data_IF_226398476342
#
_entry.id   IF_226398476342
#
_cell.length_a   1.000
_cell.length_b   1.000
_cell.length_c   1.000
_cell.angle_alpha   90.00
_cell.angle_beta   90.00
_cell.angle_gamma   90.00
#
_symmetry.space_group_name_H-M   'P 1'
#
loop_
_entity.id
_entity.type
_entity.pdbx_description
1 polymer ?
#
# COMPACT_ATOMS: atom_id res chain seq x y z
N UNK A 1 -2.15 13.17 9.24
CA UNK A 1 -2.79 13.20 7.55
C UNK A 1 -4.44 13.40 7.59
N UNK A 2 -5.00 14.56 7.42
CA UNK A 2 -6.20 14.47 7.47
C UNK A 2 -6.98 13.73 6.68
N UNK A 3 -7.64 12.58 7.01
CA UNK A 3 -8.96 12.05 6.29
C UNK A 3 -9.93 12.86 5.29
N UNK A 4 -9.34 13.39 4.36
CA UNK A 4 -10.41 13.49 2.99
C UNK A 4 -10.19 12.50 1.97
N UNK A 5 -11.35 11.37 2.07
CA UNK A 5 -12.13 11.23 0.83
C UNK A 5 -13.02 12.27 0.27
N UNK A 6 -13.29 12.86 -0.71
CA UNK A 6 -14.68 13.30 -1.64
C UNK A 6 -14.53 12.54 -3.19
N UNK A 7 -12.86 12.01 -3.30
CA UNK A 7 -13.10 11.75 -4.64
C UNK A 7 -12.28 10.43 -5.20
N UNK A 8 -11.54 9.68 -4.43
CA UNK A 8 -10.80 8.49 -4.34
C UNK A 8 -11.60 7.43 -4.63
N UNK A 9 -11.85 7.14 -5.86
CA UNK A 9 -12.27 5.85 -6.53
C UNK A 9 -11.57 4.39 -6.47
N UNK A 10 -10.28 4.56 -6.11
CA UNK A 10 -9.68 3.29 -6.09
C UNK A 10 -9.11 3.05 -4.37
N UNK A 11 -9.94 2.29 -4.11
CA UNK A 11 -9.22 1.64 -2.83
C UNK A 11 -7.80 0.91 -2.92
N UNK A 12 -6.97 0.62 -2.30
CA UNK A 12 -5.45 0.15 -2.41
C UNK A 12 -5.68 -1.03 -2.14
N UNK A 13 -6.50 -1.42 -1.00
CA UNK A 13 -6.55 -2.98 -0.51
C UNK A 13 -7.43 -4.02 -1.75
N UNK A 14 -7.59 -3.68 -2.66
CA UNK A 14 -9.18 -4.12 -3.68
C UNK A 14 -7.93 -4.89 -4.54
N UNK A 15 -8.23 -6.35 -4.82
CA UNK A 15 -7.47 -7.08 -5.79
C UNK A 15 -7.53 -6.46 -7.16
N UNK A 16 -6.73 -6.10 -7.87
CA UNK A 16 -6.79 -5.60 -9.57
C UNK A 16 -5.60 -5.28 -9.49
N UNK A 17 -5.12 -5.73 -11.52
CA UNK A 17 -4.19 -5.76 -11.80
C UNK A 17 -3.88 -4.10 -12.17
N UNK A 18 -2.42 -3.40 -11.78
CA UNK A 18 -2.39 -1.95 -11.94
C UNK A 18 -2.40 -2.14 -13.91
N UNK A 19 -2.75 -0.72 -14.15
CA UNK A 19 -2.91 -0.15 -15.86
C UNK A 19 -1.22 0.31 -16.11
N UNK A 20 -1.09 -0.17 -17.08
CA UNK A 20 0.33 0.27 -17.74
C UNK A 20 0.78 1.51 -17.00
N UNK A 21 0.08 2.54 -16.88
CA UNK A 21 0.47 3.99 -16.19
C UNK A 21 0.49 3.90 -15.46
N UNK A 22 -0.27 3.00 -14.55
CA UNK A 22 0.02 2.97 -12.60
C UNK A 22 1.12 2.16 -12.47
N UNK A 23 1.89 1.38 -13.42
CA UNK A 23 2.84 0.19 -13.27
C UNK A 23 4.07 1.54 -13.25
N UNK A 24 3.88 2.32 -14.25
CA UNK A 24 5.17 3.19 -14.41
C UNK A 24 4.97 4.17 -12.62
N UNK A 25 4.19 4.27 -12.15
CA UNK A 25 4.26 5.14 -10.97
C UNK A 25 4.17 3.92 -9.24
N UNK A 26 4.42 2.38 -10.52
CA UNK A 26 4.84 1.79 -9.08
C UNK A 26 3.57 1.27 -8.34
N UNK A 27 2.23 1.72 -9.05
CA UNK A 27 0.90 1.44 -8.33
C UNK A 27 1.22 0.13 -7.76
N UNK A 28 0.54 -0.57 -6.86
CA UNK A 28 0.16 -2.00 -6.46
C UNK A 28 -1.12 -2.04 -5.87
N UNK A 29 -2.27 -2.70 -6.01
CA UNK A 29 -3.45 -3.12 -5.80
C UNK A 29 -3.77 -4.27 -5.58
N UNK A 30 -4.14 -4.37 -3.86
CA UNK A 30 -4.76 -6.30 -3.74
C UNK A 30 -4.30 -5.88 -1.97
N UNK A 31 -4.16 -6.94 -1.35
CA UNK A 31 -3.53 -7.32 0.31
C UNK A 31 -2.22 -6.93 0.65
N UNK A 32 -2.41 -5.71 1.76
CA UNK A 32 -1.32 -5.11 1.75
C UNK A 32 -1.04 -3.27 0.80
N UNK A 33 -1.66 -3.34 -0.15
CA UNK A 33 -2.38 -2.49 -0.62
C UNK A 33 -2.65 -1.21 -0.11
N UNK A 34 -1.66 -0.08 0.35
CA UNK A 34 -1.88 1.07 0.65
C UNK A 34 -1.37 2.17 0.51
N UNK A 35 -2.14 3.51 0.72
CA UNK A 35 -2.03 5.03 0.25
C UNK A 35 -0.92 5.10 0.57
N UNK A 36 0.18 5.57 -0.19
CA UNK A 36 1.63 6.44 -0.21
C UNK A 36 1.76 7.59 -0.45
N UNK A 37 2.28 8.46 0.40
CA UNK A 37 2.95 10.04 -0.22
C UNK A 37 3.82 9.69 -0.83
N UNK A 38 4.65 10.18 -2.30
CA UNK A 38 5.82 9.84 -3.19
C UNK A 38 6.10 11.02 -3.42
N UNK A 39 7.58 11.34 -3.47
CA UNK A 39 7.94 12.38 -4.09
C UNK A 39 9.14 11.72 -5.28
N UNK A 40 8.38 12.06 -6.56
CA UNK A 40 9.34 11.83 -7.99
C UNK A 40 9.11 10.31 -8.43
N UNK A 41 8.24 9.34 -7.40
CA UNK A 41 8.31 8.26 -7.53
C UNK A 41 7.56 7.62 -8.96
N UNK A 42 8.70 6.98 -9.83
CA UNK A 42 8.30 7.30 -11.36
C UNK A 42 9.71 5.80 -11.87
N UNK A 43 9.54 5.05 -12.66
CA UNK A 43 10.07 3.83 -13.23
C UNK A 43 11.13 4.23 -14.34
N UNK A 44 12.15 3.71 -13.65
CA UNK A 44 13.41 4.21 -14.61
C UNK A 44 13.28 4.29 -16.01
N UNK A 45 13.26 5.35 -17.06
CA UNK A 45 13.11 5.82 -18.43
C UNK A 45 12.38 6.50 -18.45
N UNK A 46 11.36 6.94 -17.36
CA UNK A 46 10.26 7.66 -17.61
C UNK A 46 10.23 8.91 -16.59
N UNK A 47 9.72 10.11 -17.58
CA UNK A 47 9.83 11.60 -16.57
C UNK A 47 8.35 12.10 -16.49
N UNK A 48 8.20 12.50 -15.61
CA UNK A 48 6.81 12.85 -15.14
C UNK A 48 6.96 14.47 -14.33
N UNK A 49 6.01 15.67 -15.03
CA UNK A 49 6.12 16.72 -14.83
C UNK A 49 5.76 17.25 -13.10
N UNK A 50 5.26 16.32 -12.34
CA UNK A 50 4.70 16.19 -11.62
C UNK A 50 5.29 15.31 -10.21
N UNK A 51 5.83 15.98 -9.49
CA UNK A 51 6.94 15.71 -8.11
C UNK A 51 6.43 15.12 -6.87
N UNK A 52 4.98 15.33 -6.55
CA UNK A 52 4.90 14.83 -5.55
C UNK A 52 3.22 14.41 -5.90
N UNK A 53 3.14 12.84 -5.15
CA UNK A 53 1.63 12.14 -5.77
C UNK A 53 1.35 11.04 -4.25
N UNK A 54 -0.04 11.33 -4.27
CA UNK A 54 -0.29 9.77 -3.86
C UNK A 54 -0.31 8.24 -4.53
N UNK A 55 0.49 7.59 -4.11
CA UNK A 55 0.47 6.25 -4.79
C UNK A 55 -0.21 4.91 -3.91
N UNK A 56 -0.44 3.95 -4.66
CA UNK A 56 -0.76 2.70 -3.96
C UNK A 56 0.54 1.49 -3.82
N UNK A 57 1.13 1.54 -3.27
CA UNK A 57 2.31 0.63 -2.62
C UNK A 57 1.81 -0.57 -2.03
N UNK A 58 2.51 -1.18 -2.04
CA UNK A 58 2.77 -2.76 -1.70
C UNK A 58 2.94 -2.82 0.09
N UNK A 59 3.00 -3.08 1.38
CA UNK A 59 2.92 -2.90 2.10
C UNK A 59 2.72 -3.54 3.61
N UNK A 60 3.94 -3.85 4.43
CA UNK A 60 3.62 -5.12 4.88
C UNK A 60 4.12 -4.44 6.72
N UNK A 61 3.99 -4.86 7.69
CA UNK A 61 4.10 -4.74 8.96
C UNK A 61 5.32 -5.91 9.32
N UNK A 62 6.71 -5.74 9.83
CA UNK A 62 7.40 -6.65 10.72
C UNK A 62 6.93 -6.88 11.74
N UNK A 63 7.46 -8.50 11.89
CA UNK A 63 7.45 -8.66 13.54
C UNK A 63 7.85 -7.65 14.51
N UNK A 64 8.60 -6.81 14.23
CA UNK A 64 9.42 -5.58 15.53
C UNK A 64 8.46 -4.47 15.05
N UNK A 65 7.29 -4.07 14.11
CA UNK A 65 6.79 -3.03 14.23
C UNK A 65 6.77 -2.18 13.58
N UNK A 66 7.95 -2.46 12.47
CA UNK A 66 9.18 -1.52 11.45
C UNK A 66 7.72 -1.54 10.26
N UNK A 67 7.12 -0.61 9.53
CA UNK A 67 6.81 -0.54 8.42
C UNK A 67 7.58 -0.95 7.10
N UNK A 68 7.45 -1.59 6.30
CA UNK A 68 8.12 -2.48 5.28
C UNK A 68 7.30 -1.86 3.97
N UNK A 69 7.80 -1.61 3.08
CA UNK A 69 7.42 -1.66 1.51
C UNK A 69 7.87 -1.92 0.34
N UNK A 70 7.42 -2.04 -0.60
CA UNK A 70 8.13 -2.48 -2.03
C UNK A 70 7.10 -1.57 -2.99
N UNK A 71 7.82 -1.79 -4.37
CA UNK A 71 7.29 -1.46 -5.40
C UNK A 71 7.36 -2.00 -6.33
N UNK A 72 6.00 -2.75 -6.91
CA UNK A 72 6.33 -3.03 -8.30
C UNK A 72 6.72 -4.82 -8.16
N UNK A 73 6.72 -5.66 -6.70
CA UNK A 73 7.03 -6.17 -6.45
C UNK A 73 8.62 -6.65 -6.20
N UNK A 74 9.39 -5.58 -6.17
CA UNK A 74 11.02 -5.46 -5.79
C UNK A 74 10.96 -5.91 -4.38
N UNK A 75 12.45 -5.79 -3.93
CA UNK A 75 13.14 -5.63 -2.67
C UNK A 75 11.86 -4.98 -1.46
N UNK A 76 12.02 -5.31 -0.39
CA UNK A 76 11.08 -4.77 0.87
C UNK A 76 12.35 -4.01 1.59
N UNK A 77 11.71 -2.94 1.15
CA UNK A 77 12.18 -1.75 1.95
C UNK A 77 11.82 -1.14 3.53
N UNK A 78 12.65 -0.37 4.32
CA UNK A 78 11.84 -0.33 5.56
C UNK A 78 12.12 0.67 6.31
N UNK A 79 10.83 1.23 6.63
CA UNK A 79 11.02 2.78 7.06
C UNK A 79 11.28 2.21 8.75
N UNK A 80 12.40 3.45 8.91
CA UNK A 80 13.07 3.44 10.55
C UNK A 80 12.60 4.57 10.99
N UNK A 81 12.38 5.58 9.92
CA UNK A 81 11.57 6.86 10.97
C UNK A 81 10.25 7.35 10.37
N UNK A 82 9.61 8.00 11.21
CA UNK A 82 8.60 8.34 10.20
C UNK A 82 8.63 10.04 9.80
N UNK A 83 8.25 10.24 8.25
CA UNK A 83 8.71 11.13 7.37
C UNK A 83 9.97 10.75 6.84
N UNK A 84 10.61 9.64 7.47
CA UNK A 84 11.65 9.44 6.20
C UNK A 84 11.33 9.21 4.55
N UNK A 85 12.11 9.77 3.97
CA UNK A 85 12.40 9.46 2.49
C UNK A 85 13.00 8.08 2.26
N UNK A 86 12.39 7.17 2.19
CA UNK A 86 12.80 5.68 1.75
C UNK A 86 12.71 6.00 0.12
N UNK A 87 13.92 5.57 -0.67
CA UNK A 87 14.36 5.72 -2.02
C UNK A 87 15.22 4.28 -2.07
N UNK A 88 15.85 4.20 -3.83
CA UNK A 88 16.31 2.61 -3.79
C UNK A 88 15.59 2.03 -4.42
N UNK A 89 14.30 1.82 -4.54
CA UNK A 89 13.26 0.69 -5.05
C UNK A 89 14.21 0.35 -6.72
N UNK A 90 13.83 -0.93 -6.35
CA UNK A 90 14.66 -1.28 -7.43
C UNK A 90 14.20 -1.08 -8.80
N UNK A 91 14.66 -0.60 -10.25
CA UNK A 91 13.68 -0.33 -11.26
C UNK A 91 12.79 1.16 -11.26
N UNK A 92 13.14 1.82 -9.95
CA UNK A 92 12.38 3.34 -9.66
C UNK A 92 12.66 4.10 -9.16
N UNK A 93 13.08 5.44 -9.17
CA UNK A 93 13.84 6.68 -8.86
C UNK A 93 12.49 7.23 -8.01
N UNK A 94 13.32 8.71 -7.26
CA UNK A 94 12.02 9.00 -6.70
C UNK A 94 12.62 8.65 -4.64
N UNK A 95 10.95 8.58 -3.70
CA UNK A 95 10.98 8.20 -2.86
C UNK A 95 9.75 8.12 -2.58
N UNK A 96 9.46 7.46 -1.46
CA UNK A 96 8.16 7.38 -0.38
C UNK A 96 8.23 7.69 0.98
N UNK A 97 7.34 8.47 1.56
CA UNK A 97 6.92 9.32 2.44
C UNK A 97 6.93 8.15 3.28
N UNK A 98 7.67 7.60 4.84
CA UNK A 98 7.40 6.70 5.64
C UNK A 98 6.42 7.10 6.47
N UNK A 99 5.55 6.47 6.64
CA UNK A 99 4.13 6.99 7.65
C UNK A 99 4.60 6.47 9.02
N UNK A 100 3.61 6.97 9.88
CA UNK A 100 3.95 7.03 11.47
C UNK A 100 3.64 5.37 11.57
N UNK A 101 4.80 4.62 12.07
CA UNK A 101 5.20 3.19 12.24
C UNK A 101 3.96 2.45 13.23
N UNK A 102 3.66 3.52 14.64
CA UNK A 102 2.42 3.38 15.34
C UNK A 102 1.03 3.08 15.03
N UNK A 103 0.73 4.07 14.20
CA UNK A 103 -0.82 4.24 13.75
C UNK A 103 -0.94 3.00 12.62
N UNK A 104 0.35 3.06 11.62
CA UNK A 104 -0.06 2.35 10.60
C UNK A 104 0.08 0.91 10.60
N UNK A 105 1.21 0.04 11.64
CA UNK A 105 0.91 -1.24 12.13
C UNK A 105 -0.08 -1.68 13.24
N UNK A 106 -0.25 -0.62 13.95
CA UNK A 106 -1.68 -1.25 14.34
C UNK A 106 -3.03 -1.53 13.98
N UNK A 107 -3.34 -0.50 12.70
CA UNK A 107 -4.25 -1.05 11.62
C UNK A 107 -4.46 -1.81 10.92
N UNK A 108 -2.64 -2.16 10.96
CA UNK A 108 -2.27 -3.33 9.86
C UNK A 108 -3.29 -4.30 10.01
N UNK A 109 -2.77 -4.43 11.62
CA UNK A 109 -3.04 -5.76 12.29
C UNK A 109 -4.64 -6.18 12.71
N UNK A 110 -5.62 -5.32 12.56
CA UNK A 110 -6.71 -5.33 12.23
C UNK A 110 -8.07 -5.80 11.59
N UNK A 111 -6.71 -6.86 10.05
CA UNK A 111 -7.83 -7.50 9.30
C UNK A 111 -7.51 -8.70 9.81
N UNK A 112 -8.17 -9.17 10.67
CA UNK A 112 -8.95 -10.46 11.21
C UNK A 112 -9.97 -10.26 9.78
N UNK A 113 -9.52 -11.65 9.49
CA UNK A 113 -10.80 -12.33 8.48
C UNK A 113 -12.14 -12.01 9.39
N UNK A 114 -12.99 -11.58 9.23
CA UNK A 114 -14.25 -11.43 9.77
C UNK A 114 -14.69 -13.07 9.62
N UNK A 115 -14.81 -13.86 10.87
CA UNK A 115 -15.10 -15.39 10.35
C UNK A 115 -15.70 -15.68 9.44
N UNK A 116 -16.12 -16.20 8.55
CA UNK A 116 -17.54 -16.44 7.64
C UNK A 116 -18.11 -17.40 8.76
N UNK A 117 -19.47 -16.60 8.72
CA UNK A 117 -20.69 -17.20 9.53
C UNK A 117 -20.47 -18.83 9.21
N UNK A 118 -20.64 -19.20 9.68
CA UNK A 118 -20.78 -21.17 9.85
C UNK A 118 -22.55 -20.86 8.99
N UNK A 119 -22.39 -22.13 7.87
CA UNK A 119 -23.76 -22.16 7.09
C UNK A 119 -24.62 -22.61 8.53
N UNK A 120 -25.81 -22.11 8.83
CA UNK A 120 -27.17 -22.87 9.56
C UNK A 120 -27.26 -24.12 8.88
N UNK A 121 -27.41 -25.30 9.07
CA UNK A 121 -27.77 -26.34 9.09
C UNK A 121 -29.07 -26.33 8.88
N UNK A 122 -29.62 -26.77 7.70
CA UNK A 122 -31.18 -26.53 7.54
C UNK A 122 -32.03 -27.37 8.55
N UNK A 123 -33.33 -26.94 8.27
CA UNK A 123 -34.05 -28.06 9.20
C UNK A 123 -34.64 -29.38 8.68
N UNK A 124 -34.45 -30.26 9.48
CA UNK A 124 -34.79 -31.11 9.26
C UNK A 124 -36.35 -31.61 9.73
N UNK A 125 -37.15 -31.40 8.61
CA UNK A 125 -38.79 -31.87 8.40
C UNK A 125 -38.86 -33.17 8.46
N UNK A 126 -39.41 -33.32 9.60
CA UNK A 126 -40.11 -34.58 9.88
C UNK A 126 -41.47 -35.17 9.66
#
# INVERSE_FOLDING_TARGET
CPYVQPYSNTKCDVAREPTANEQIFGHYYGNGGRCFETTGLIQNGFSSSSSNHQRCLESRCSASGFVQMRVNGGSWETCTATGQQLSGFSGYKGAVVCPDRTTFCATHTAATPAATPAPTPAPTTT
#
